data_IF_243252446200
#
_entry.id   IF_243252446200
#
_cell.length_a   1.000
_cell.length_b   1.000
_cell.length_c   1.000
_cell.angle_alpha   90.00
_cell.angle_beta   90.00
_cell.angle_gamma   90.00
#
_symmetry.space_group_name_H-M   'P 1'
#
loop_
_entity.id
_entity.type
_entity.pdbx_description
1 polymer ?
#
# COMPACT_ATOMS: atom_id res chain seq x y z
N UNK A 1 6.35 17.64 6.96
CA UNK A 1 4.90 17.92 7.17
C UNK A 1 3.63 16.93 5.94
N UNK A 2 4.13 16.95 4.68
CA UNK A 2 3.23 17.03 3.86
C UNK A 2 3.18 15.49 3.36
N UNK A 3 4.13 14.48 3.93
CA UNK A 3 3.81 13.02 3.71
C UNK A 3 3.00 12.36 4.67
N UNK A 4 2.44 12.61 5.96
CA UNK A 4 1.75 12.17 6.70
C UNK A 4 0.06 12.62 6.48
N UNK A 5 0.14 14.08 5.56
CA UNK A 5 -0.94 14.57 5.23
C UNK A 5 -1.66 13.58 3.94
N UNK A 6 -0.50 13.57 2.99
CA UNK A 6 -0.59 12.48 1.97
C UNK A 6 -1.22 10.97 2.16
N UNK A 7 -0.42 10.60 3.19
CA UNK A 7 -1.14 9.02 3.97
C UNK A 7 -2.25 9.22 4.72
N UNK A 8 -2.63 10.15 4.93
CA UNK A 8 -4.39 10.34 5.19
C UNK A 8 -4.71 10.30 4.65
N UNK A 9 -4.94 10.87 3.33
CA UNK A 9 -5.36 11.02 2.01
C UNK A 9 -6.03 10.15 1.19
N UNK A 10 -4.73 9.20 1.51
CA UNK A 10 -4.49 7.95 0.65
C UNK A 10 -5.60 6.68 1.63
N UNK A 11 -5.09 7.14 3.01
CA UNK A 11 -6.50 5.88 3.96
C UNK A 11 -7.65 6.34 3.41
N UNK A 12 -7.82 7.57 3.45
CA UNK A 12 -9.39 8.47 3.37
C UNK A 12 -9.82 8.03 2.16
N UNK A 13 -9.10 7.97 0.83
CA UNK A 13 -9.42 7.27 0.03
C UNK A 13 -9.31 5.70 -0.14
N UNK A 14 -9.03 5.15 0.32
CA UNK A 14 -8.62 3.80 0.68
C UNK A 14 -10.32 3.08 1.22
N UNK A 15 -10.21 3.81 2.37
CA UNK A 15 -12.16 3.73 2.83
C UNK A 15 -12.87 3.86 2.01
N UNK A 16 -13.29 4.94 1.54
CA UNK A 16 -14.27 5.38 0.47
C UNK A 16 -14.67 4.72 -0.14
N UNK A 17 -13.40 3.70 -1.07
CA UNK A 17 -13.46 2.97 -2.45
C UNK A 17 -13.94 1.57 -1.25
N UNK A 18 -13.01 1.39 -0.45
CA UNK A 18 -14.13 0.05 0.36
C UNK A 18 -14.94 -0.44 1.08
N UNK A 19 -15.43 0.87 1.22
CA UNK A 19 -16.69 0.97 2.25
C UNK A 19 -18.47 0.21 1.37
N UNK A 20 -18.22 -0.02 0.29
CA UNK A 20 -19.22 -0.86 -0.49
C UNK A 20 -19.58 -1.91 -0.25
N UNK A 21 -17.85 -2.77 -0.54
CA UNK A 21 -17.73 -3.96 -1.08
C UNK A 21 -16.68 -5.01 -0.16
N UNK A 22 -16.07 -4.32 0.77
CA UNK A 22 -14.89 -4.75 1.38
C UNK A 22 -15.38 -3.62 2.98
N UNK A 23 -16.23 -3.93 3.85
CA UNK A 23 -15.79 -3.50 5.14
C UNK A 23 -15.03 -3.35 6.07
N UNK A 24 -14.10 -4.49 5.88
CA UNK A 24 -13.10 -5.11 6.65
C UNK A 24 -11.83 -3.99 6.39
N UNK A 25 -11.82 -3.93 5.08
CA UNK A 25 -10.78 -2.92 4.69
C UNK A 25 -10.81 -1.52 4.94
N UNK A 26 -12.50 -0.94 4.89
CA UNK A 26 -12.98 0.31 5.32
C UNK A 26 -12.51 0.45 6.67
N UNK A 27 -12.93 -0.10 7.72
CA UNK A 27 -12.67 -0.65 8.78
C UNK A 27 -11.57 -0.25 9.35
N UNK A 28 -10.73 -1.14 8.95
CA UNK A 28 -8.94 -1.03 8.73
C UNK A 28 -8.68 0.81 8.54
N UNK A 29 -8.86 0.59 7.27
CA UNK A 29 -8.63 1.93 7.21
C UNK A 29 -8.65 3.62 7.92
N UNK A 30 -10.15 3.16 8.82
CA UNK A 30 -10.76 4.16 9.39
C UNK A 30 -9.58 4.15 10.75
N UNK A 31 -9.36 3.06 11.32
CA UNK A 31 -8.60 2.62 12.23
C UNK A 31 -7.23 3.70 12.16
N UNK A 32 -6.40 3.03 10.78
CA UNK A 32 -5.07 3.05 10.72
C UNK A 32 -5.43 5.15 10.79
N UNK A 33 -6.42 5.88 10.16
CA UNK A 33 -6.24 7.41 10.01
C UNK A 33 -6.27 7.53 11.63
N UNK A 34 -6.80 6.97 12.49
CA UNK A 34 -6.64 7.07 13.70
C UNK A 34 -5.32 7.18 14.50
N UNK A 35 -5.01 5.76 14.16
CA UNK A 35 -3.40 5.96 14.49
C UNK A 35 -2.67 6.86 14.36
N UNK A 36 -2.62 7.13 12.95
CA UNK A 36 -1.60 7.99 11.94
C UNK A 36 -1.41 9.30 12.86
N UNK A 37 -2.90 9.94 13.18
CA UNK A 37 -3.15 10.83 13.88
C UNK A 37 -2.00 11.21 14.93
N UNK A 38 -1.38 9.74 15.74
CA UNK A 38 -0.87 10.02 17.11
C UNK A 38 0.56 9.64 16.83
N UNK A 39 0.72 9.79 15.40
CA UNK A 39 2.14 9.68 15.28
C UNK A 39 2.76 10.80 14.69
N UNK A 40 3.51 11.35 14.96
CA UNK A 40 4.52 12.65 14.29
C UNK A 40 5.93 12.57 13.39
N UNK A 41 5.96 11.34 12.98
CA UNK A 41 7.52 10.88 12.28
C UNK A 41 7.31 9.50 11.52
N UNK A 42 7.66 9.78 10.57
CA UNK A 42 7.85 8.78 9.25
C UNK A 42 8.33 7.22 10.06
N UNK A 43 9.46 7.79 11.23
CA UNK A 43 10.15 6.03 11.84
C UNK A 43 9.14 5.86 12.84
N UNK A 44 8.10 5.98 13.48
CA UNK A 44 7.10 5.53 13.99
C UNK A 44 6.18 4.84 13.13
N UNK A 45 6.03 5.26 12.05
CA UNK A 45 4.62 4.24 11.25
C UNK A 45 5.95 3.08 10.71
N UNK A 46 7.29 3.22 10.69
CA UNK A 46 8.29 2.05 10.42
C UNK A 46 8.22 0.74 11.74
N UNK A 47 7.76 1.58 13.26
CA UNK A 47 7.64 0.24 14.20
C UNK A 47 6.20 0.06 14.19
N UNK A 48 5.46 0.47 13.13
CA UNK A 48 4.16 0.24 13.37
C UNK A 48 3.49 -0.07 12.38
N UNK A 49 3.25 -1.75 12.10
CA UNK A 49 3.00 -2.48 10.63
C UNK A 49 1.65 -2.32 10.89
N UNK A 50 0.99 -1.87 11.10
CA UNK A 50 -1.21 -1.88 11.12
C UNK A 50 -0.96 -0.81 10.10
N UNK A 51 -0.58 0.07 9.85
CA UNK A 51 -0.57 1.14 8.95
C UNK A 51 -0.40 0.34 7.62
N UNK A 52 0.93 -0.56 7.43
CA UNK A 52 1.60 -0.92 6.83
C UNK A 52 0.11 -2.03 6.06
N UNK A 53 0.21 -3.02 6.94
CA UNK A 53 -0.90 -3.86 6.67
C UNK A 53 -1.98 -3.88 5.99
N UNK A 54 -2.52 -2.50 6.41
CA UNK A 54 -3.96 -1.81 6.04
C UNK A 54 -3.86 -2.05 4.27
N UNK A 55 -2.75 -1.32 3.65
CA UNK A 55 -2.40 -1.28 2.55
C UNK A 55 -1.67 -2.57 1.67
N UNK A 56 -1.15 -3.29 2.41
CA UNK A 56 -0.90 -4.83 2.26
C UNK A 56 -2.45 -5.59 1.78
N UNK A 57 -3.25 -5.29 2.70
CA UNK A 57 -4.94 -6.30 2.95
C UNK A 57 -5.72 -5.31 1.49
N UNK A 58 -5.40 -3.91 1.05
CA UNK A 58 -5.79 -3.72 0.34
C UNK A 58 -5.31 -3.87 -1.32
N UNK A 59 -4.50 -4.43 -1.11
CA UNK A 59 -3.77 -5.05 -2.48
C UNK A 59 -4.40 -6.88 -2.62
N UNK A 60 -4.33 -7.34 -1.46
CA UNK A 60 -4.61 -8.60 -1.88
C UNK A 60 -6.30 -8.49 -1.82
N UNK A 61 -7.26 -7.82 -1.86
CA UNK A 61 -8.78 -7.89 -2.72
C UNK A 61 -8.55 -7.48 -3.50
N UNK A 62 -7.48 -7.42 -4.41
CA UNK A 62 -7.78 -8.19 -6.04
C UNK A 62 -8.84 -6.90 -6.93
N UNK A 63 -8.82 -5.68 -6.06
CA UNK A 63 -9.85 -5.00 -7.12
C UNK A 63 -8.59 -3.61 -7.54
N UNK A 64 -8.78 -3.41 -8.84
CA UNK A 64 -8.12 -2.71 -9.83
C UNK A 64 -7.97 -1.01 -8.76
N UNK A 65 -9.11 -0.87 -8.47
CA UNK A 65 -9.10 0.52 -7.65
C UNK A 65 -8.35 0.80 -6.25
N UNK A 66 -8.62 -0.69 -5.15
CA UNK A 66 -7.92 -0.41 -4.37
C UNK A 66 -6.37 -0.89 -4.52
N UNK A 67 -6.35 -1.78 -5.27
CA UNK A 67 -4.41 -2.13 -5.35
C UNK A 67 -4.02 -1.14 -6.25
N UNK A 68 -4.30 -0.26 -6.84
CA UNK A 68 -3.87 1.61 -6.96
C UNK A 68 -3.48 1.90 -5.90
N UNK A 69 -4.64 2.63 -5.07
CA UNK A 69 -4.63 3.11 -3.72
C UNK A 69 -3.17 2.23 -2.85
N UNK A 70 -3.67 1.18 -2.75
CA UNK A 70 -2.36 0.81 -1.31
C UNK A 70 -0.82 0.68 -2.20
N UNK A 71 -0.58 0.28 -3.85
CA UNK A 71 0.53 0.48 -4.34
C UNK A 71 1.35 2.14 -4.08
N UNK A 72 0.63 2.84 -4.81
CA UNK A 72 0.62 4.17 -3.96
C UNK A 72 1.30 4.62 -3.05
N UNK A 73 0.77 4.35 -1.68
CA UNK A 73 0.70 4.31 -0.87
C UNK A 73 2.14 3.22 -0.33
N UNK A 74 2.19 2.15 -0.72
CA UNK A 74 3.36 1.41 -0.10
C UNK A 74 4.78 2.28 -0.88
N UNK A 75 4.63 2.99 -1.89
CA UNK A 75 5.22 3.22 -2.63
C UNK A 75 6.05 4.84 -2.33
N UNK A 76 5.35 4.81 -1.43
CA UNK A 76 5.16 6.68 -0.42
C UNK A 76 5.35 6.39 0.90
N UNK A 77 5.46 4.61 1.24
CA UNK A 77 5.94 4.45 2.47
C UNK A 77 7.34 4.12 2.61
N UNK A 78 7.91 3.12 1.48
CA UNK A 78 8.89 3.30 1.12
C UNK A 78 10.01 4.26 0.88
N UNK A 79 9.62 5.11 0.28
CA UNK A 79 10.11 6.62 -0.62
C UNK A 79 10.47 7.54 0.90
N UNK A 80 9.81 6.94 2.10
CA UNK A 80 10.05 8.17 3.20
C UNK A 80 10.48 6.96 4.64
N UNK A 81 11.17 6.00 3.72
CA UNK A 81 12.07 5.01 4.59
C UNK A 81 10.55 4.57 6.01
N UNK A 82 9.79 5.01 5.85
CA UNK A 82 8.43 4.36 6.95
C UNK A 82 8.01 3.08 7.32
N UNK A 83 8.61 1.92 6.45
CA UNK A 83 8.75 0.64 6.16
C UNK A 83 10.41 0.04 6.79
N UNK A 84 9.89 -1.09 8.12
CA UNK A 84 10.80 -1.95 8.37
C UNK A 84 11.30 -2.90 7.21
N UNK A 85 13.25 -2.82 6.93
CA UNK A 85 13.35 -4.18 6.02
C UNK A 85 13.04 -5.42 6.37
N UNK A 86 12.23 -5.76 7.43
CA UNK A 86 11.73 -7.31 7.33
C UNK A 86 10.82 -7.21 6.73
N UNK A 87 9.38 -6.07 6.36
CA UNK A 87 8.36 -5.88 5.99
C UNK A 87 8.36 -5.83 4.50
N UNK A 88 9.81 -5.43 4.14
CA UNK A 88 10.19 -4.93 2.35
C UNK A 88 9.52 -6.99 1.76
N UNK A 89 10.57 -7.83 2.38
CA UNK A 89 9.79 -9.40 2.10
C UNK A 89 8.30 -9.64 1.56
N UNK A 90 7.61 -9.36 2.87
CA UNK A 90 6.33 -9.58 3.17
C UNK A 90 5.20 -8.46 2.12
N UNK A 91 6.17 -7.59 1.40
CA UNK A 91 5.07 -6.27 0.72
C UNK A 91 5.47 -6.69 -0.83
N UNK A 92 6.71 -7.32 -1.02
CA UNK A 92 7.34 -7.92 -2.19
C UNK A 92 6.51 -9.50 -2.53
N UNK A 93 6.24 -10.39 -1.50
CA UNK A 93 5.44 -11.55 -2.26
C UNK A 93 4.14 -10.85 -2.05
N UNK A 94 3.42 -9.87 -1.36
CA UNK A 94 1.70 -9.72 -1.70
C UNK A 94 1.96 -9.37 -3.45
N UNK A 95 3.25 -8.22 -3.87
CA UNK A 95 2.76 -8.24 -5.65
C UNK A 95 2.81 -9.05 -5.88
N UNK A 96 4.07 -10.27 -5.81
CA UNK A 96 4.03 -11.33 -7.00
C UNK A 96 2.62 -12.27 -6.60
N UNK A 97 2.00 -12.59 -5.60
CA UNK A 97 1.31 -13.64 -5.82
C UNK A 97 -0.37 -12.45 -6.28
N UNK A 98 -0.18 -11.29 -6.71
CA UNK A 98 -1.41 -10.72 -7.26
C UNK A 98 -0.94 -10.52 -8.44
N UNK A 99 0.22 -11.01 -8.86
CA UNK A 99 0.60 -11.12 -10.53
C UNK A 99 0.13 -13.04 -10.97
N UNK A 100 -0.20 -13.51 -10.12
CA UNK A 100 -0.02 -15.13 -10.72
C UNK A 100 -1.30 -15.51 -10.59
N UNK A 101 -2.41 -14.96 -10.25
CA UNK A 101 -3.71 -15.28 -10.61
C UNK A 101 -4.79 -14.93 -11.69
N UNK A 102 -4.32 -15.44 -13.15
CA UNK A 102 -5.69 -15.01 -13.93
C UNK A 102 -6.85 -15.12 -14.10
N UNK A 103 -7.00 -15.49 -12.39
CA UNK A 103 -8.52 -16.56 -12.66
C UNK A 103 -9.86 -15.45 -12.42
N UNK A 104 -10.08 -14.40 -12.54
CA UNK A 104 -10.30 -13.18 -13.32
C UNK A 104 -9.75 -12.28 -14.41
N UNK A 105 -10.16 -12.40 -15.43
CA UNK A 105 -9.93 -11.09 -16.53
C UNK A 105 -10.60 -10.05 -16.20
N UNK A 106 -10.05 -9.47 -15.37
CA UNK A 106 -9.93 -7.88 -15.03
C UNK A 106 -8.42 -8.27 -16.17
N UNK A 107 -8.70 -7.42 -17.50
CA UNK A 107 -8.20 -6.77 -18.37
C UNK A 107 -7.24 -5.72 -17.71
N UNK A 108 -5.94 -6.07 -16.71
CA UNK A 108 -5.32 -5.35 -16.72
C UNK A 108 -4.45 -3.86 -17.71
N UNK A 109 -5.49 -3.70 -18.75
CA UNK A 109 -5.82 -2.85 -19.94
C UNK A 109 -5.01 -1.43 -19.75
N UNK A 110 -4.49 -0.93 -18.51
CA UNK A 110 -4.09 0.54 -17.84
C UNK A 110 -2.99 0.02 -18.09
N UNK A 111 -2.32 0.51 -19.56
CA UNK A 111 -0.92 0.44 -19.12
C UNK A 111 -0.14 1.07 -18.02
N UNK A 112 -0.98 2.23 -17.39
CA UNK A 112 -0.59 2.82 -15.83
C UNK A 112 -0.03 1.78 -14.73
N UNK A 113 -1.14 0.81 -15.09
CA UNK A 113 -1.05 -0.05 -13.58
C UNK A 113 0.04 -0.93 -13.35
N UNK A 114 1.23 -1.42 -14.75
CA UNK A 114 1.55 -2.36 -14.76
C UNK A 114 3.25 -1.25 -14.60
N UNK A 115 3.46 -0.11 -15.09
CA UNK A 115 3.88 1.36 -14.75
C UNK A 115 4.06 1.08 -13.36
N UNK A 116 2.93 1.17 -12.29
CA UNK A 116 3.04 1.82 -11.70
C UNK A 116 3.14 0.66 -10.44
N UNK A 117 3.17 -0.57 -10.75
CA UNK A 117 3.90 -2.20 -10.12
C UNK A 117 5.14 -1.87 -11.02
N UNK A 118 5.65 -1.93 -11.64
CA UNK A 118 7.21 -2.04 -12.43
C UNK A 118 7.54 -1.08 -11.37
N UNK A 119 7.56 0.33 -11.38
CA UNK A 119 8.03 1.61 -10.59
C UNK A 119 8.22 1.04 -9.26
N UNK A 120 7.18 0.51 -8.37
CA UNK A 120 6.94 0.39 -6.87
C UNK A 120 8.24 -1.06 -6.89
N UNK A 121 8.12 -1.98 -7.57
CA UNK A 121 9.35 -2.90 -7.76
C UNK A 121 10.59 -2.36 -8.25
N UNK A 122 11.10 -1.82 -9.18
CA UNK A 122 12.36 -1.24 -9.83
C UNK A 122 12.38 -0.42 -8.31
N UNK A 123 11.53 0.68 -7.72
CA UNK A 123 12.31 1.21 -6.12
C UNK A 123 11.99 0.01 -5.16
N UNK A 124 11.70 -0.49 -5.20
CA UNK A 124 12.37 -1.99 -3.83
C UNK A 124 13.24 -2.52 -3.89
N UNK A 125 13.33 -2.92 -5.05
CA UNK A 125 15.05 -3.25 -5.58
C UNK A 125 15.83 -2.62 -5.16
N UNK A 126 15.76 -1.16 -6.00
CA UNK A 126 16.78 -0.59 -5.54
C UNK A 126 17.02 0.12 -4.05
N UNK A 127 15.89 0.27 -3.70
CA UNK A 127 16.46 0.13 -1.93
C UNK A 127 16.46 -0.96 -1.52
N UNK A 128 16.23 -2.26 -1.74
CA UNK A 128 16.91 -3.90 -1.36
C UNK A 128 18.56 -3.61 -1.37
N UNK A 129 19.00 -3.22 -2.79
CA UNK A 129 20.13 -3.32 -2.98
C UNK A 129 21.11 -2.39 -3.21
N UNK A 130 20.91 -1.29 -2.53
CA UNK A 130 21.55 -0.40 -2.73
C UNK A 130 21.70 0.27 -3.91
N UNK A 131 23.00 1.62 -4.06
CA UNK A 131 23.63 1.93 -5.28
C UNK A 131 25.17 0.50 -5.50
#
# INVERSE_FOLDING_TARGET
MAFMAVLESDLRALSAEARRRYPAVKDGAEHAILKLRTLSSPSEIAHNDDILRIFLMACEVRTVKLSIIGLSCLQKLISHDAVSPSALREILSTLKDSRLHPENEVRFNNMNYMYYCLFAICKLYYSLVGP
#
